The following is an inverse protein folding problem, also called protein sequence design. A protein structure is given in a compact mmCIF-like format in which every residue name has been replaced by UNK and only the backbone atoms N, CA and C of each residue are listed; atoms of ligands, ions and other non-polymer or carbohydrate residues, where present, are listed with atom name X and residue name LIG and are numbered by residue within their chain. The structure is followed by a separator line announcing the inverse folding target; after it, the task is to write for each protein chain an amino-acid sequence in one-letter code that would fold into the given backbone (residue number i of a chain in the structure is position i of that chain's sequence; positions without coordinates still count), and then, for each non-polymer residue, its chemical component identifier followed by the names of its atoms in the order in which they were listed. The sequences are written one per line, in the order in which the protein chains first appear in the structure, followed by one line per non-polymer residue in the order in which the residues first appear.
data_IF_369864452941
#
_entry.id   IF_369864452941
#
_cell.length_a   1.000
_cell.length_b   1.000
_cell.length_c   1.000
_cell.angle_alpha   90.00
_cell.angle_beta   90.00
_cell.angle_gamma   90.00
#
_symmetry.space_group_name_H-M   'P 1'
#
loop_
_entity.id
_entity.type
_entity.pdbx_description
1 polymer ?
#
# COMPACT_ATOMS: atom_id res chain seq x y z
N UNK A 1 -11.88 -46.66 23.20
CA UNK A 1 -12.91 -45.54 23.29
C UNK A 1 -12.23 -44.73 24.67
N UNK A 2 -12.32 -45.19 25.79
CA UNK A 2 -11.99 -44.40 27.46
C UNK A 2 -10.80 -43.55 27.02
N UNK A 3 -9.57 -44.29 26.13
CA UNK A 3 -8.40 -43.52 26.44
C UNK A 3 -8.70 -41.99 25.45
N UNK A 4 -9.36 -42.11 24.73
CA UNK A 4 -9.61 -40.40 24.01
C UNK A 4 -10.43 -39.86 24.62
N UNK A 5 -11.69 -39.93 25.68
CA UNK A 5 -12.63 -39.39 26.59
C UNK A 5 -11.57 -39.23 28.17
N UNK A 6 -10.69 -39.62 27.98
CA UNK A 6 -9.36 -39.40 29.32
C UNK A 6 -8.67 -38.31 28.73
N UNK A 7 -8.29 -37.75 27.52
CA UNK A 7 -7.33 -37.12 27.11
C UNK A 7 -8.56 -35.48 26.99
N UNK A 8 -10.00 -35.71 26.45
CA UNK A 8 -10.93 -34.71 26.40
C UNK A 8 -11.06 -34.13 27.67
N UNK A 9 -11.36 -34.97 28.58
CA UNK A 9 -11.61 -34.80 29.90
C UNK A 9 -10.23 -33.58 30.90
N UNK A 10 -8.70 -34.42 30.54
CA UNK A 10 -8.06 -34.05 30.77
C UNK A 10 -7.96 -32.00 30.64
N UNK A 11 -8.03 -32.37 29.12
CA UNK A 11 -8.22 -30.62 28.54
C UNK A 11 -9.20 -29.89 28.77
N UNK A 12 -10.72 -30.44 29.76
CA UNK A 12 -11.57 -29.79 30.32
C UNK A 12 -11.32 -29.25 31.59
N UNK A 13 -10.61 -29.61 32.22
CA UNK A 13 -9.94 -29.14 33.63
C UNK A 13 -8.59 -28.31 33.62
N UNK A 14 -7.94 -28.63 32.28
CA UNK A 14 -6.69 -27.58 32.57
C UNK A 14 -7.05 -26.25 31.54
N UNK A 15 -8.29 -26.32 30.91
CA UNK A 15 -8.80 -25.00 30.45
C UNK A 15 -8.93 -23.92 31.66
N UNK A 16 -9.52 -24.24 32.49
CA UNK A 16 -9.82 -23.49 33.57
C UNK A 16 -8.22 -22.82 34.61
N UNK A 17 -7.58 -23.32 34.50
CA UNK A 17 -6.18 -22.69 34.72
C UNK A 17 -5.71 -22.00 33.99
N UNK A 18 -5.79 -21.96 32.34
CA UNK A 18 -5.14 -20.93 31.90
C UNK A 18 -5.81 -21.09 30.52
N UNK A 19 -6.59 -19.97 30.18
CA UNK A 19 -6.86 -19.75 28.42
C UNK A 19 -5.80 -19.45 27.55
N UNK A 20 -5.59 -20.43 26.76
CA UNK A 20 -5.19 -19.87 25.20
C UNK A 20 -5.55 -18.82 24.38
N UNK A 21 -6.81 -18.58 24.82
CA UNK A 21 -7.81 -17.42 23.97
C UNK A 21 -7.35 -15.90 24.74
N UNK A 22 -7.21 -15.09 24.03
CA UNK A 22 -7.15 -13.52 24.66
C UNK A 22 -8.94 -13.00 24.10
N UNK A 23 -9.56 -12.38 24.51
CA UNK A 23 -10.45 -11.34 24.05
C UNK A 23 -10.10 -10.29 23.54
N UNK A 24 -10.22 -10.26 21.71
CA UNK A 24 -10.32 -9.55 21.17
C UNK A 24 -11.40 -8.74 21.20
N UNK A 25 -11.66 -7.39 20.92
CA UNK A 25 -10.55 -6.21 20.63
C UNK A 25 -10.18 -5.89 21.42
N UNK A 26 -10.24 -6.17 22.66
CA UNK A 26 -9.33 -5.04 23.97
C UNK A 26 -8.12 -5.84 23.99
N UNK A 27 -7.57 -6.97 24.38
CA UNK A 27 -6.73 -8.19 24.36
C UNK A 27 -5.97 -8.21 22.57
N UNK A 28 -4.80 -7.77 22.45
CA UNK A 28 -4.40 -8.18 20.82
C UNK A 28 -3.03 -8.88 20.97
N UNK A 29 -2.90 -9.96 20.25
CA UNK A 29 -1.14 -10.69 20.39
C UNK A 29 -0.44 -9.80 20.20
N UNK A 30 0.93 -9.85 20.62
CA UNK A 30 2.19 -9.00 20.24
C UNK A 30 2.55 -9.06 19.09
N UNK A 31 2.87 -8.10 18.18
CA UNK A 31 2.81 -7.87 17.36
C UNK A 31 4.86 -8.34 17.00
N UNK A 32 5.00 -9.08 16.37
CA UNK A 32 6.11 -9.74 16.09
C UNK A 32 7.12 -7.66 15.39
N UNK A 33 8.15 -7.77 16.22
CA UNK A 33 9.09 -6.26 15.65
C UNK A 33 10.16 -6.81 15.13
N UNK A 34 9.89 -7.61 13.85
CA UNK A 34 10.70 -7.78 13.00
C UNK A 34 10.77 -7.09 11.43
N UNK A 35 11.99 -6.77 11.50
CA UNK A 35 12.26 -5.97 10.39
C UNK A 35 12.03 -6.56 9.28
N UNK A 36 11.52 -6.03 8.28
CA UNK A 36 10.92 -6.28 6.72
C UNK A 36 12.24 -6.60 5.71
N UNK A 37 12.73 -7.91 5.46
CA UNK A 37 13.87 -8.49 4.75
C UNK A 37 13.52 -9.71 4.02
N UNK A 38 14.41 -10.25 2.98
CA UNK A 38 13.88 -11.19 2.38
C UNK A 38 14.19 -12.81 2.68
N UNK A 39 15.15 -12.33 3.85
CA UNK A 39 15.61 -13.66 4.50
C UNK A 39 14.61 -14.13 5.80
N UNK A 40 14.16 -15.66 5.87
CA UNK A 40 13.47 -16.45 6.92
C UNK A 40 13.27 -15.98 7.96
N UNK A 41 14.01 -15.48 8.73
CA UNK A 41 14.43 -14.42 9.89
C UNK A 41 13.60 -13.43 9.76
N UNK A 42 13.58 -13.07 8.63
CA UNK A 42 13.19 -11.11 8.38
C UNK A 42 11.68 -10.83 7.47
N UNK A 43 11.24 -12.30 7.33
CA UNK A 43 9.82 -12.09 6.24
C UNK A 43 9.16 -11.61 7.23
N UNK A 44 8.26 -10.16 6.23
CA UNK A 44 7.01 -9.13 6.29
C UNK A 44 5.94 -10.43 6.67
N UNK A 45 5.55 -10.45 7.88
CA UNK A 45 4.44 -11.48 8.65
C UNK A 45 3.57 -10.75 8.58
N UNK A 46 3.20 -9.63 8.88
CA UNK A 46 2.01 -8.94 8.86
C UNK A 46 1.75 -8.47 7.29
N UNK A 47 0.24 -8.86 7.16
CA UNK A 47 -0.33 -8.61 5.62
C UNK A 47 -1.03 -7.31 5.81
N UNK A 48 -0.58 -6.06 5.90
CA UNK A 48 -1.46 -4.83 6.20
C UNK A 48 -1.94 -4.32 4.87
N UNK A 49 -2.11 -3.09 4.84
CA UNK A 49 -2.99 -2.52 3.90
C UNK A 49 -1.78 -1.74 3.11
N UNK A 50 -1.51 -1.68 1.46
CA UNK A 50 -0.53 -1.22 1.08
C UNK A 50 -1.18 0.44 1.15
N UNK A 51 -0.42 1.30 1.18
CA UNK A 51 -0.29 3.00 1.01
C UNK A 51 0.67 3.31 0.45
N UNK A 52 0.21 4.72 -0.29
CA UNK A 52 1.21 5.60 -1.22
C UNK A 52 1.50 6.88 -0.74
N UNK A 53 2.30 7.12 -0.39
CA UNK A 53 3.12 9.04 0.01
C UNK A 53 2.76 9.24 -1.31
N UNK A 54 1.69 10.31 -2.10
CA UNK A 54 1.70 10.54 -3.49
C UNK A 54 2.62 12.21 -3.83
N UNK A 55 3.14 12.71 -2.73
CA UNK A 55 3.87 13.57 -2.40
C UNK A 55 5.35 12.72 -2.86
N UNK A 56 5.91 12.11 -2.77
CA UNK A 56 7.24 11.68 -3.33
C UNK A 56 6.91 10.15 -4.23
N UNK A 57 5.99 9.77 -4.59
CA UNK A 57 5.61 9.52 -6.16
C UNK A 57 5.89 9.77 -6.99
N UNK A 58 7.19 9.62 -7.90
CA UNK A 58 7.18 10.39 -9.04
C UNK A 58 6.74 9.40 -10.04
N UNK A 59 5.79 8.44 -10.29
CA UNK A 59 5.19 7.85 -11.70
C UNK A 59 6.40 7.35 -12.26
N UNK A 60 6.74 6.46 -11.74
CA UNK A 60 7.80 5.93 -12.52
C UNK A 60 7.19 4.67 -13.49
N UNK A 61 6.02 3.66 -12.52
CA UNK A 61 5.48 2.32 -13.01
C UNK A 61 6.17 1.21 -12.45
N UNK A 62 6.98 1.49 -12.07
CA UNK A 62 7.91 0.42 -11.44
C UNK A 62 6.94 -0.55 -10.75
N UNK A 63 6.20 -0.15 -9.93
CA UNK A 63 5.26 -0.80 -8.58
C UNK A 63 4.27 -1.65 -9.77
N UNK A 64 3.75 -1.33 -10.32
CA UNK A 64 2.80 -1.30 -11.47
C UNK A 64 3.23 -2.83 -11.79
N UNK A 65 4.15 -2.56 -12.79
CA UNK A 65 4.84 -3.59 -13.36
C UNK A 65 5.41 -4.58 -12.77
N UNK A 66 5.69 -4.37 -11.14
CA UNK A 66 6.02 -5.50 -10.44
C UNK A 66 5.15 -6.40 -9.48
N UNK A 67 3.78 -6.20 -10.03
CA UNK A 67 2.75 -6.53 -9.48
C UNK A 67 2.35 -7.97 -10.10
N UNK A 68 2.26 -9.18 -9.50
CA UNK A 68 2.46 -10.51 -10.08
C UNK A 68 1.01 -10.78 -10.51
N UNK A 69 -0.04 -9.81 -9.82
CA UNK A 69 -1.50 -9.65 -10.03
C UNK A 69 -2.04 -8.61 -10.63
N UNK A 70 -1.37 -7.66 -11.06
CA UNK A 70 -1.74 -6.54 -11.65
C UNK A 70 -2.61 -5.40 -11.18
N UNK A 71 -2.91 -5.85 -9.70
CA UNK A 71 -3.62 -4.81 -8.71
C UNK A 71 -3.87 -3.43 -9.04
N UNK A 72 -2.42 -3.26 -9.85
CA UNK A 72 -1.99 -1.74 -9.46
C UNK A 72 -2.22 -1.03 -10.56
N UNK A 73 -3.47 0.08 -10.83
CA UNK A 73 -3.63 1.01 -12.23
C UNK A 73 -2.57 2.41 -11.72
N UNK A 74 -1.52 2.87 -13.04
CA UNK A 74 -1.13 3.91 -12.85
C UNK A 74 -1.21 5.18 -14.28
N UNK A 75 -1.42 6.35 -14.02
CA UNK A 75 -1.76 6.75 -15.51
C UNK A 75 -1.04 8.10 -15.30
N UNK A 76 -0.11 8.79 -16.21
CA UNK A 76 0.57 9.42 -15.67
C UNK A 76 0.65 10.45 -16.74
N UNK A 77 0.79 11.77 -16.61
CA UNK A 77 0.77 13.33 -18.02
C UNK A 77 2.37 13.89 -17.29
N UNK A 78 2.67 14.24 -18.49
CA UNK A 78 3.89 14.82 -18.56
C UNK A 78 3.65 16.51 -18.29
N UNK A 79 4.24 16.64 -16.96
CA UNK A 79 4.49 18.18 -16.00
C UNK A 79 5.99 18.63 -16.84
N UNK A 80 6.15 20.00 -16.28
CA UNK A 80 7.46 20.73 -16.02
C UNK A 80 8.23 20.34 -15.10
N UNK A 81 9.44 20.46 -15.69
CA UNK A 81 10.06 19.52 -14.59
C UNK A 81 10.43 20.60 -13.04
N UNK A 82 9.75 19.51 -11.90
CA UNK A 82 9.56 20.55 -10.32
C UNK A 82 9.25 21.52 -10.46
N UNK A 83 7.75 21.51 -10.90
CA UNK A 83 6.73 22.42 -10.89
C UNK A 83 5.70 22.03 -9.64
N UNK A 84 5.91 22.79 -8.51
CA UNK A 84 4.42 22.49 -7.75
C UNK A 84 3.24 22.57 -8.23
N UNK A 85 2.75 22.13 -8.18
CA UNK A 85 1.02 22.26 -8.89
C UNK A 85 0.04 21.87 -7.63
N UNK A 86 0.15 22.74 -7.26
CA UNK A 86 -0.90 22.83 -5.62
C UNK A 86 -2.57 22.10 -6.04
N UNK A 87 -3.15 22.88 -7.07
CA UNK A 87 -4.60 22.31 -7.41
C UNK A 87 -4.52 20.37 -7.47
N UNK A 88 -3.22 19.70 -7.59
CA UNK A 88 -3.61 18.47 -8.12
C UNK A 88 -3.25 18.07 -6.93
N UNK A 89 -2.32 18.10 -5.79
CA UNK A 89 -2.23 17.38 -4.78
C UNK A 89 -0.53 17.48 -4.87
N UNK A 90 0.23 17.62 -6.30
CA UNK A 90 1.52 17.47 -6.64
C UNK A 90 2.70 18.05 -6.19
N UNK A 91 3.33 18.27 -5.63
CA UNK A 91 4.57 18.82 -5.06
C UNK A 91 5.81 18.22 -6.11
N UNK A 92 6.64 19.51 -6.40
CA UNK A 92 7.38 19.25 -7.56
C UNK A 92 8.55 18.56 -7.09
N UNK A 93 9.23 18.54 -5.87
CA UNK A 93 10.19 18.04 -5.34
C UNK A 93 10.08 16.78 -4.07
N UNK A 94 10.45 15.74 -4.14
CA UNK A 94 10.15 14.84 -3.46
C UNK A 94 11.15 14.55 -1.86
N UNK A 95 10.72 14.13 -1.24
CA UNK A 95 11.92 13.80 -0.20
C UNK A 95 13.19 13.59 0.06
N UNK A 96 13.60 13.05 -1.21
CA UNK A 96 15.17 12.76 -1.95
C UNK A 96 15.14 13.96 -2.57
N UNK A 97 14.30 14.83 -2.40
CA UNK A 97 15.02 15.80 -3.54
C UNK A 97 15.00 15.40 -5.28
N UNK A 98 14.39 14.49 -5.38
CA UNK A 98 14.09 13.92 -7.23
C UNK A 98 13.19 14.59 -7.27
N UNK A 99 13.27 15.50 -8.80
CA UNK A 99 12.51 16.34 -9.23
C UNK A 99 11.85 16.03 -9.88
N UNK A 100 9.95 15.95 -9.98
CA UNK A 100 9.30 15.33 -10.39
C UNK A 100 8.96 15.69 -11.92
N UNK A 101 8.64 14.95 -13.14
CA UNK A 101 8.28 15.25 -14.58
C UNK A 101 6.90 14.86 -14.64
N UNK A 102 6.89 14.28 -13.88
CA UNK A 102 5.35 13.15 -13.81
C UNK A 102 4.21 13.69 -13.13
N UNK A 103 3.18 13.72 -13.45
CA UNK A 103 1.92 14.15 -12.75
C UNK A 103 1.00 12.82 -12.69
N UNK A 104 0.88 12.36 -11.58
CA UNK A 104 0.54 11.16 -11.29
C UNK A 104 -1.06 11.00 -11.57
N UNK A 105 -2.01 11.04 -12.68
CA UNK A 105 -3.43 11.45 -12.75
C UNK A 105 -4.17 10.35 -12.15
N UNK A 106 -3.68 9.15 -12.18
CA UNK A 106 -4.58 8.06 -11.75
C UNK A 106 -3.88 7.05 -10.95
N UNK A 107 -4.12 6.87 -9.49
CA UNK A 107 -2.74 5.86 -8.76
C UNK A 107 -4.28 4.82 -8.04
N UNK A 108 -4.39 3.67 -8.51
CA UNK A 108 -5.42 2.55 -7.76
C UNK A 108 -4.57 1.71 -7.45
N UNK A 109 -5.27 0.93 -6.34
CA UNK A 109 -4.97 -0.07 -5.60
C UNK A 109 -5.80 -1.18 -5.51
N UNK A 110 -6.16 -1.76 -5.94
CA UNK A 110 -7.08 -2.98 -6.09
C UNK A 110 -6.84 -3.66 -4.53
N UNK A 111 -7.51 -4.03 -3.45
CA UNK A 111 -6.52 -4.69 -2.64
C UNK A 111 -7.86 -5.93 -2.49
N UNK A 112 -9.08 -6.29 -3.17
CA UNK A 112 -9.38 -7.38 -3.62
C UNK A 112 -8.21 -8.41 -4.32
N UNK A 113 -7.77 -8.15 -5.13
CA UNK A 113 -7.16 -8.30 -5.95
C UNK A 113 -5.28 -8.58 -5.63
N UNK A 114 -5.21 -7.68 -4.63
CA UNK A 114 -3.59 -7.82 -3.82
C UNK A 114 -3.18 -9.88 -3.03
N UNK A 115 -2.01 -9.94 -3.32
CA UNK A 115 -1.97 -10.49 -2.89
C UNK A 115 -0.83 -10.66 -2.02
N UNK A 116 -0.69 -9.47 -0.87
CA UNK A 116 0.01 -8.93 0.14
C UNK A 116 1.58 -9.75 0.35
N UNK A 117 2.14 -9.50 -0.95
CA UNK A 117 3.35 -9.82 -1.60
C UNK A 117 4.54 -9.17 -1.22
N UNK A 118 4.59 -7.51 -1.09
CA UNK A 118 5.22 -6.58 -0.89
C UNK A 118 5.99 -6.15 -2.14
N UNK A 119 6.18 -7.18 -2.88
CA UNK A 119 6.75 -6.63 -4.60
C UNK A 119 7.21 -5.79 -4.68
N UNK A 120 5.83 -4.77 -4.56
CA UNK A 120 5.74 -3.30 -5.31
C UNK A 120 6.80 -2.65 -4.76
N UNK A 121 6.71 -2.39 -3.42
CA UNK A 121 7.67 -1.81 -2.07
C UNK A 121 9.13 -1.69 -2.75
N UNK A 122 9.67 -2.75 -2.93
CA UNK A 122 11.16 -2.83 -2.97
C UNK A 122 11.92 -1.94 -4.24
N UNK A 123 10.85 -2.20 -5.79
CA UNK A 123 11.60 -1.60 -7.01
C UNK A 123 11.16 0.02 -6.65
N UNK A 124 10.59 0.26 -5.97
CA UNK A 124 10.29 1.73 -5.51
C UNK A 124 11.73 2.96 -5.17
N UNK A 125 12.25 3.78 -5.86
CA UNK A 125 12.78 4.33 -5.57
C UNK A 125 13.28 5.26 -4.71
N UNK A 126 11.99 5.91 -4.90
CA UNK A 126 11.55 7.06 -3.52
C UNK A 126 10.68 6.50 -1.84
N UNK A 127 10.79 4.96 -2.06
CA UNK A 127 10.44 4.41 -0.99
C UNK A 127 8.62 4.84 -0.59
N UNK A 128 7.85 5.67 -1.29
CA UNK A 128 6.68 6.46 -1.39
C UNK A 128 5.71 5.08 -1.31
N UNK A 129 5.83 3.92 -1.59
CA UNK A 129 4.49 3.22 -1.75
C UNK A 129 5.42 1.87 -0.56
N UNK A 130 4.44 1.62 0.48
CA UNK A 130 4.79 0.52 1.66
C UNK A 130 3.66 0.28 2.25
N UNK A 131 3.75 -1.32 2.61
CA UNK A 131 2.85 -1.85 3.86
C UNK A 131 2.98 -1.15 5.14
N UNK A 132 1.72 -0.89 5.94
CA UNK A 132 1.45 -0.06 6.97
C UNK A 132 1.85 -0.95 8.37
N UNK A 133 2.60 -0.44 9.32
CA UNK A 133 3.40 -1.00 10.27
C UNK A 133 4.98 -1.43 9.79
N UNK A 134 5.08 -2.99 10.72
CA UNK A 134 6.40 -2.95 11.01
C UNK A 134 7.30 -2.30 10.98
N UNK A 135 8.64 -2.36 10.31
CA UNK A 135 9.71 -0.72 10.41
C UNK A 135 9.12 0.40 10.01
N UNK A 136 7.78 0.54 8.91
CA UNK A 136 7.20 1.43 8.61
C UNK A 136 6.35 2.05 9.05
N UNK A 137 6.12 1.61 10.97
CA UNK A 137 5.11 1.82 11.60
C UNK A 137 5.74 3.51 11.97
N UNK A 138 6.59 3.73 11.74
CA UNK A 138 7.36 5.15 11.90
C UNK A 138 6.11 6.40 11.19
N UNK A 139 5.83 5.75 10.13
CA UNK A 139 5.25 6.40 8.97
C UNK A 139 3.85 6.78 8.73
N UNK A 140 3.30 5.27 9.19
CA UNK A 140 1.68 4.93 9.04
C UNK A 140 1.73 3.56 10.75
N UNK A 141 0.38 4.14 11.43
CA UNK A 141 -0.08 2.98 12.26
C UNK A 141 0.23 1.79 11.42
N UNK A 142 -0.01 0.57 12.62
CA UNK A 142 -0.37 -0.74 11.19
C UNK A 142 -2.31 -1.02 11.09
N UNK A 143 -2.33 -1.46 9.66
CA UNK A 143 -3.68 -1.21 9.58
C UNK A 143 -4.26 -2.83 8.78
N UNK A 144 -4.10 -3.71 9.83
CA UNK A 144 -4.58 -4.83 9.25
C UNK A 144 -6.16 -5.13 9.39
N UNK A 145 -6.84 -3.93 9.77
CA UNK A 145 -8.39 -4.72 10.36
C UNK A 145 -9.40 -3.44 9.55
N UNK A 146 -8.35 -3.15 7.71
CA UNK A 146 -9.19 -2.30 7.17
C UNK A 146 -10.57 -3.11 6.43
N UNK A 147 -11.76 -4.04 6.90
CA UNK A 147 -12.20 -4.66 6.12
C UNK A 147 -13.42 -3.65 5.64
N UNK A 148 -13.91 -3.60 4.71
CA UNK A 148 -14.87 -3.01 3.92
C UNK A 148 -16.51 -3.55 3.62
N UNK A 149 -17.62 -3.07 3.91
CA UNK A 149 -18.85 -3.51 3.46
C UNK A 149 -18.83 -4.17 1.94
N UNK A 150 -18.41 -3.13 1.13
CA UNK A 150 -18.85 -2.93 -0.27
C UNK A 150 -17.45 -3.54 -1.16
N UNK A 151 -17.55 -4.27 -1.69
CA UNK A 151 -16.26 -4.24 -2.95
C UNK A 151 -15.86 -2.87 -3.33
N UNK A 152 -16.27 -1.98 -3.64
CA UNK A 152 -15.91 -0.93 -4.50
C UNK A 152 -15.11 -0.32 -3.62
N UNK A 153 -15.31 -0.54 -2.25
CA UNK A 153 -14.68 0.80 -1.00
C UNK A 153 -13.21 0.09 -0.82
N UNK A 154 -12.83 -1.27 -1.17
CA UNK A 154 -11.77 -2.00 -1.54
C UNK A 154 -10.97 -1.48 -2.66
N UNK A 155 -11.54 -0.44 -3.50
CA UNK A 155 -10.56 0.02 -4.20
C UNK A 155 -10.03 1.23 -3.91
N UNK A 156 -8.45 1.43 -3.60
CA UNK A 156 -8.10 2.79 -3.28
C UNK A 156 -7.37 3.63 -4.06
N UNK A 157 -7.86 4.76 -3.96
CA UNK A 157 -7.49 5.93 -5.06
C UNK A 157 -6.71 6.97 -4.09
N UNK A 158 -5.44 7.01 -4.87
CA UNK A 158 -4.74 7.72 -3.83
C UNK A 158 -4.56 9.29 -4.57
N UNK A 159 -4.59 8.94 -5.96
CA UNK A 159 -4.26 10.28 -7.27
C UNK A 159 -5.59 10.94 -6.83
N UNK A 160 -5.67 12.31 -6.28
CA UNK A 160 -6.78 13.29 -6.04
C UNK A 160 -6.74 14.54 -6.95
N UNK A 161 -6.66 14.46 -8.29
CA UNK A 161 -5.97 15.39 -9.56
C UNK A 161 -7.50 15.65 -10.16
N UNK A 162 -8.36 16.67 -9.77
CA UNK A 162 -9.58 17.46 -10.32
C UNK A 162 -9.05 17.42 -11.88
N UNK A 163 -10.97 17.16 -12.49
CA UNK A 163 -10.41 16.83 -14.17
C UNK A 163 -10.28 17.81 -15.23
N UNK A 164 -10.19 18.88 -14.36
CA UNK A 164 -9.60 20.06 -15.17
C UNK A 164 -8.65 20.20 -15.35
N UNK A 165 -7.22 20.09 -14.59
CA UNK A 165 -6.22 19.83 -14.55
C UNK A 165 -5.57 18.84 -15.09
N UNK A 166 -6.13 17.67 -15.07
CA UNK A 166 -6.14 16.44 -16.36
C UNK A 166 -5.86 17.29 -17.58
N UNK A 167 -7.41 17.89 -17.95
CA UNK A 167 -7.97 18.16 -19.53
C UNK A 167 -6.87 19.30 -19.75
N UNK A 168 -6.38 20.44 -18.93
CA UNK A 168 -5.05 21.28 -19.33
C UNK A 168 -3.86 20.60 -19.89
N UNK A 169 -3.64 19.56 -19.23
CA UNK A 169 -2.35 19.00 -19.45
C UNK A 169 -2.44 17.95 -20.55
N UNK A 170 -3.30 17.86 -21.11
CA UNK A 170 -4.18 16.56 -22.04
C UNK A 170 -3.90 17.54 -23.41
N UNK A 171 -4.82 18.86 -23.35
CA UNK A 171 -4.82 19.89 -24.49
C UNK A 171 -2.85 20.09 -24.78
N UNK A 172 -2.19 20.03 -23.87
CA UNK A 172 -1.11 20.81 -23.96
C UNK A 172 -0.07 19.50 -24.79
N UNK A 173 -0.52 18.05 -24.84
CA UNK A 173 0.45 17.31 -24.88
C UNK A 173 -0.28 16.99 -26.66
N UNK A 174 -1.67 17.33 -27.25
CA UNK A 174 -2.00 17.27 -28.30
C UNK A 174 -1.54 18.22 -28.90
N UNK A 175 -1.24 19.70 -28.58
CA UNK A 175 -0.25 20.76 -29.08
C UNK A 175 0.58 20.14 -29.74
N UNK A 176 1.69 19.94 -28.66
CA UNK A 176 3.35 19.51 -28.59
C UNK A 176 3.46 18.29 -29.53
N UNK A 177 2.60 17.59 -29.88
CA UNK A 177 2.08 16.41 -30.54
C UNK A 177 2.33 16.89 -32.05
N UNK A 178 1.55 17.76 -32.31
CA UNK A 178 0.73 18.67 -33.49
C UNK A 178 2.11 19.35 -33.79
N UNK A 179 2.91 19.84 -33.26
CA UNK A 179 4.03 20.69 -33.44
C UNK A 179 5.04 20.25 -33.62
N UNK A 180 5.47 18.62 -33.57
CA UNK A 180 6.31 17.99 -33.82
C UNK A 180 6.50 16.68 -34.99
N UNK A 181 5.35 17.38 -35.33
CA UNK A 181 5.09 16.14 -37.06
C UNK A 181 5.48 17.12 -37.91
#
# INVERSE_FOLDING_TARGET
MFIGMKVTIGHMFKIRRGNVTLQYPVERWPQPDRHIGFREDSYNVIRSRLTVDMDDCIGCLKCERACPVDCIKIETEKVDKGADIPEANHRGVTSHGTQKRLLVTRFDIDMTECCYCNLCVYPCPEECIFMVGGPNSSKHEIDYEFSEYDRGDMIYRFAKVPTDVIQTYAETKDDKVEEAG
#
